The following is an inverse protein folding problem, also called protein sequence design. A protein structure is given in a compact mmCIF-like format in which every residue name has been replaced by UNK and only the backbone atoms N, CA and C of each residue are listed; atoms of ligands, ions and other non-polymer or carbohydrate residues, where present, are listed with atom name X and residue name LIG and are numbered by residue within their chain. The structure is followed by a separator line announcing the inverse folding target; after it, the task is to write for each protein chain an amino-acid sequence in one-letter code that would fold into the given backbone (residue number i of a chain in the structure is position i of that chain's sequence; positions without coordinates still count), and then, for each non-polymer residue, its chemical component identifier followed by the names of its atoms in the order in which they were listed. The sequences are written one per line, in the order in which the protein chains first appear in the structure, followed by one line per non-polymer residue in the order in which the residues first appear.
data_IF_558546121470
#
_entry.id   IF_558546121470
#
_cell.length_a   1.000
_cell.length_b   1.000
_cell.length_c   1.000
_cell.angle_alpha   90.00
_cell.angle_beta   90.00
_cell.angle_gamma   90.00
#
_symmetry.space_group_name_H-M   'P 1'
#
loop_
_entity.id
_entity.type
_entity.pdbx_description
1 polymer ?
#
# COMPACT_ATOMS: atom_id res chain seq x y z
N UNK A 1 -19.61 -17.88 -23.90
CA UNK A 1 -19.54 -19.33 -24.08
C UNK A 1 -19.24 -19.20 -22.30
N UNK A 2 -20.17 -18.78 -21.52
CA UNK A 2 -20.26 -17.89 -20.59
C UNK A 2 -19.23 -18.75 -19.33
N UNK A 3 -18.53 -18.65 -18.42
CA UNK A 3 -18.25 -19.07 -17.44
C UNK A 3 -19.04 -18.33 -16.43
N UNK A 4 -19.78 -18.97 -15.47
CA UNK A 4 -20.19 -18.13 -14.83
C UNK A 4 -19.49 -18.19 -13.53
N UNK A 5 -18.08 -17.44 -13.56
CA UNK A 5 -16.88 -17.78 -12.22
C UNK A 5 -17.97 -17.11 -11.13
N UNK A 6 -18.90 -17.72 -10.30
CA UNK A 6 -19.10 -17.16 -8.92
C UNK A 6 -18.36 -16.47 -7.61
N UNK A 7 -18.22 -15.59 -7.53
CA UNK A 7 -17.18 -15.05 -6.80
C UNK A 7 -17.67 -15.33 -5.20
N UNK A 8 -17.09 -16.36 -4.43
CA UNK A 8 -17.36 -16.61 -2.97
C UNK A 8 -17.10 -15.26 -2.23
N UNK A 9 -18.27 -14.90 -1.60
CA UNK A 9 -17.81 -13.28 -0.69
C UNK A 9 -17.65 -14.04 0.55
N UNK A 10 -18.17 -15.11 1.19
CA UNK A 10 -18.19 -15.31 2.53
C UNK A 10 -17.49 -17.18 2.41
N UNK A 11 -17.01 -16.99 3.99
CA UNK A 11 -16.58 -18.60 3.99
C UNK A 11 -17.73 -19.33 4.62
N UNK A 12 -17.66 -20.32 3.64
CA UNK A 12 -18.77 -21.27 3.30
C UNK A 12 -18.43 -22.86 4.06
N UNK A 13 -19.09 -23.79 4.18
CA UNK A 13 -18.41 -25.33 4.36
C UNK A 13 -19.90 -25.76 3.81
N UNK A 14 -19.01 -26.95 2.70
CA UNK A 14 -20.26 -28.03 1.81
C UNK A 14 -20.65 -29.13 2.93
N UNK A 15 -22.11 -28.49 2.92
CA UNK A 15 -22.77 -29.55 3.72
C UNK A 15 -22.44 -31.54 3.45
N UNK A 16 -22.44 -32.02 4.42
CA UNK A 16 -21.95 -33.83 4.24
C UNK A 16 -23.02 -34.49 3.52
N UNK A 17 -24.48 -33.63 3.86
CA UNK A 17 -26.06 -34.28 3.34
C UNK A 17 -25.86 -34.14 1.94
N UNK A 18 -25.09 -33.46 0.97
CA UNK A 18 -25.31 -33.59 -0.43
C UNK A 18 -24.63 -35.20 -1.04
N UNK A 19 -25.57 -35.61 -1.77
CA UNK A 19 -25.22 -36.96 -2.10
C UNK A 19 -23.42 -37.17 -3.17
N UNK A 20 -22.81 -38.01 -2.88
CA UNK A 20 -22.08 -38.69 -3.56
C UNK A 20 -21.10 -38.03 -5.13
N UNK A 21 -21.33 -37.13 -5.15
CA UNK A 21 -20.88 -36.55 -7.01
C UNK A 21 -19.92 -35.45 -6.21
N UNK A 22 -18.59 -35.77 -7.37
CA UNK A 22 -17.47 -35.31 -6.72
C UNK A 22 -17.49 -33.67 -6.72
N UNK A 23 -17.20 -32.68 -5.37
CA UNK A 23 -17.65 -31.39 -5.53
C UNK A 23 -16.98 -30.17 -6.92
N UNK A 24 -17.01 -29.43 -7.23
CA UNK A 24 -16.45 -28.60 -8.43
C UNK A 24 -15.43 -28.29 -7.54
N UNK A 25 -14.15 -28.70 -8.85
CA UNK A 25 -13.29 -27.57 -7.95
C UNK A 25 -13.05 -26.55 -7.86
N UNK A 26 -12.14 -26.07 -6.92
CA UNK A 26 -12.17 -24.45 -6.80
C UNK A 26 -10.83 -24.15 -6.77
N UNK A 27 -10.48 -22.92 -7.03
CA UNK A 27 -9.31 -21.99 -7.45
C UNK A 27 -9.13 -21.14 -5.96
N UNK A 28 -8.39 -21.72 -5.22
CA UNK A 28 -8.28 -20.12 -3.90
C UNK A 28 -7.68 -19.62 -4.20
N UNK A 29 -7.64 -18.41 -3.86
CA UNK A 29 -7.30 -17.06 -3.97
C UNK A 29 -6.32 -17.10 -3.22
N UNK A 30 -6.45 -18.07 -1.70
CA UNK A 30 -5.61 -17.30 -0.56
C UNK A 30 -4.33 -18.67 -1.03
N UNK A 31 -4.50 -19.51 -1.43
CA UNK A 31 -3.17 -20.55 -1.61
C UNK A 31 -2.51 -20.18 -2.74
N UNK A 32 -1.12 -20.19 -2.61
CA UNK A 32 0.43 -19.77 -3.88
C UNK A 32 0.73 -20.71 -4.71
N UNK A 33 -0.52 -21.77 -4.57
CA UNK A 33 -0.41 -23.34 -5.74
C UNK A 33 -1.43 -22.64 -7.09
N UNK A 34 -1.05 -22.40 -7.85
CA UNK A 34 -1.77 -22.43 -9.13
C UNK A 34 -3.08 -23.69 -9.97
N UNK A 35 -2.78 -24.68 -8.75
CA UNK A 35 -3.13 -25.99 -9.31
C UNK A 35 -5.16 -25.57 -8.46
N UNK A 36 -6.44 -25.98 -9.08
CA UNK A 36 -7.29 -26.39 -8.51
C UNK A 36 -7.52 -27.35 -7.53
N UNK A 37 -8.09 -27.28 -6.07
CA UNK A 37 -7.98 -28.50 -5.39
C UNK A 37 -9.57 -28.97 -5.72
N UNK A 38 -9.47 -29.97 -5.63
CA UNK A 38 -11.24 -30.52 -5.91
C UNK A 38 -11.18 -30.69 -4.00
N UNK A 39 -12.61 -30.08 -3.82
CA UNK A 39 -13.21 -29.98 -2.25
C UNK A 39 -14.12 -31.21 -2.20
N UNK A 40 -14.23 -31.71 -1.07
CA UNK A 40 -14.90 -32.90 -0.85
C UNK A 40 -16.64 -32.34 0.03
N UNK A 41 -17.36 -33.05 0.33
CA UNK A 41 -18.57 -32.68 1.32
C UNK A 41 -17.55 -32.92 2.81
N UNK A 42 -17.69 -31.51 3.16
CA UNK A 42 -17.46 -31.08 4.66
C UNK A 42 -15.92 -30.28 4.24
N UNK A 43 -15.41 -30.04 3.71
CA UNK A 43 -14.56 -28.68 2.75
C UNK A 43 -14.79 -27.47 2.99
N UNK A 44 -14.09 -26.40 3.82
CA UNK A 44 -14.17 -25.28 3.78
C UNK A 44 -13.96 -24.42 2.36
N UNK A 45 -14.62 -23.69 2.08
CA UNK A 45 -14.78 -22.55 0.91
C UNK A 45 -14.41 -21.20 1.28
N UNK A 46 -13.06 -20.66 1.23
CA UNK A 46 -12.94 -19.24 1.66
C UNK A 46 -13.05 -18.44 1.18
N UNK A 47 -13.57 -16.81 1.35
CA UNK A 47 -13.97 -15.82 1.01
C UNK A 47 -12.56 -15.39 -0.19
N UNK A 48 -13.08 -15.59 -1.75
CA UNK A 48 -12.08 -14.84 -2.66
C UNK A 48 -11.77 -15.97 -3.49
N UNK A 49 -12.26 -17.40 -3.44
CA UNK A 49 -12.43 -18.37 -3.83
C UNK A 49 -13.06 -18.64 -5.35
N UNK A 50 -12.59 -19.23 -6.41
CA UNK A 50 -13.72 -18.73 -7.64
C UNK A 50 -13.88 -20.46 -7.88
N UNK A 51 -15.14 -20.63 -7.87
CA UNK A 51 -15.52 -22.55 -8.45
C UNK A 51 -15.38 -22.46 -10.44
N UNK A 52 -14.03 -23.12 -10.51
CA UNK A 52 -14.25 -23.24 -12.05
C UNK A 52 -15.34 -24.01 -12.86
N UNK A 53 -15.63 -25.22 -12.16
CA UNK A 53 -17.00 -25.80 -12.89
C UNK A 53 -17.76 -26.57 -11.89
N UNK A 54 -19.02 -26.63 -12.25
CA UNK A 54 -19.82 -26.99 -11.45
C UNK A 54 -20.53 -26.08 -10.41
N UNK A 55 -21.98 -26.83 -9.70
CA UNK A 55 -22.67 -25.81 -9.20
C UNK A 55 -22.75 -26.65 -7.22
N UNK A 56 -22.57 -25.63 -6.30
CA UNK A 56 -22.44 -26.88 -5.00
C UNK A 56 -23.29 -25.27 -4.10
N UNK A 57 -24.41 -26.31 -3.47
CA UNK A 57 -24.65 -25.79 -2.14
C UNK A 57 -23.75 -25.68 -0.92
N UNK A 58 -23.41 -24.81 -0.44
CA UNK A 58 -22.77 -24.59 0.72
C UNK A 58 -23.47 -23.59 1.93
N UNK A 59 -22.95 -23.73 3.31
CA UNK A 59 -23.46 -23.73 3.83
C UNK A 59 -22.77 -22.06 4.65
N UNK A 60 -23.00 -20.44 5.01
CA UNK A 60 -22.34 -19.52 5.16
C UNK A 60 -21.80 -19.77 6.90
N UNK A 61 -20.30 -19.62 7.04
CA UNK A 61 -19.61 -19.84 8.58
C UNK A 61 -19.55 -18.70 8.65
N UNK A 62 -18.86 -17.43 8.00
CA UNK A 62 -18.49 -16.32 8.07
C UNK A 62 -19.02 -15.27 7.09
N UNK A 63 -18.61 -14.15 7.30
CA UNK A 63 -19.01 -12.82 6.67
C UNK A 63 -18.28 -11.37 7.10
N UNK A 64 -18.05 -10.69 5.89
CA UNK A 64 -17.16 -9.62 5.99
C UNK A 64 -16.10 -9.45 6.64
N UNK A 65 -15.69 -9.00 7.85
CA UNK A 65 -14.33 -9.13 8.81
C UNK A 65 -14.06 -10.11 9.45
N UNK A 66 -15.22 -11.21 9.61
CA UNK A 66 -14.80 -12.35 10.36
C UNK A 66 -14.35 -13.79 9.69
N UNK A 67 -14.42 -13.55 7.99
CA UNK A 67 -13.76 -13.90 7.10
C UNK A 67 -12.40 -14.32 7.08
N UNK A 68 -11.63 -15.31 7.31
CA UNK A 68 -10.23 -15.56 6.64
C UNK A 68 -9.42 -13.92 5.68
N UNK A 69 -9.80 -14.07 4.87
CA UNK A 69 -9.70 -12.82 3.96
C UNK A 69 -10.11 -11.36 4.66
N UNK A 70 -10.89 -10.92 5.61
CA UNK A 70 -11.50 -9.93 6.21
C UNK A 70 -10.18 -10.09 7.18
N UNK A 71 -10.09 -11.02 8.08
CA UNK A 71 -9.03 -11.19 9.10
C UNK A 71 -7.30 -10.67 8.88
N UNK A 72 -7.47 -11.11 7.89
CA UNK A 72 -6.01 -10.86 6.71
C UNK A 72 -6.01 -9.35 6.73
N UNK A 73 -6.98 -9.28 6.15
CA UNK A 73 -7.27 -7.54 5.57
C UNK A 73 -7.14 -6.70 6.50
N UNK A 74 -7.61 -6.65 7.79
CA UNK A 74 -7.91 -5.85 8.81
C UNK A 74 -6.48 -6.11 9.54
N UNK A 75 -5.97 -6.73 9.58
CA UNK A 75 -4.38 -7.05 9.62
C UNK A 75 -3.34 -6.37 9.25
N UNK A 76 -3.69 -6.17 7.84
CA UNK A 76 -2.33 -4.56 6.85
C UNK A 76 -3.46 -3.59 7.06
N UNK A 77 -4.39 -3.53 7.24
CA UNK A 77 -4.61 -2.03 7.73
C UNK A 77 -4.87 -1.47 8.93
N UNK A 78 -4.43 -2.27 10.00
CA UNK A 78 -4.08 -1.93 11.60
C UNK A 78 -2.77 -1.48 11.96
N UNK A 79 -1.57 -1.51 10.35
CA UNK A 79 -0.56 -1.10 10.18
C UNK A 79 -0.77 0.57 9.80
N UNK A 80 -0.90 1.78 10.55
CA UNK A 80 -0.90 3.01 10.37
C UNK A 80 -0.08 3.39 11.45
N UNK A 81 1.35 3.26 10.92
CA UNK A 81 2.61 3.93 10.69
C UNK A 81 2.51 5.15 10.50
N UNK A 82 3.16 6.50 11.40
CA UNK A 82 3.35 7.30 10.14
C UNK A 82 4.07 7.31 9.46
N UNK A 83 3.86 7.68 7.95
CA UNK A 83 5.08 7.32 7.06
C UNK A 83 6.70 7.89 6.97
N UNK A 84 7.45 7.35 6.94
CA UNK A 84 8.72 8.25 6.81
C UNK A 84 8.82 9.13 6.51
N UNK A 85 8.36 9.65 5.07
CA UNK A 85 7.79 10.67 4.12
C UNK A 85 7.68 12.30 5.25
N UNK A 86 6.45 11.53 6.12
CA UNK A 86 6.00 12.98 6.81
C UNK A 86 6.81 12.93 8.19
N UNK A 87 7.49 11.90 8.48
CA UNK A 87 9.12 12.34 9.47
C UNK A 87 10.15 13.20 8.76
N UNK A 88 10.40 12.63 7.78
CA UNK A 88 11.42 13.85 6.92
C UNK A 88 10.87 15.01 6.71
N UNK A 89 9.55 15.30 6.51
CA UNK A 89 9.65 16.42 5.87
C UNK A 89 8.82 17.26 7.69
N UNK A 90 8.83 16.87 8.61
CA UNK A 90 8.71 17.33 9.81
C UNK A 90 9.91 17.88 10.25
N UNK A 91 10.23 17.14 9.98
CA UNK A 91 12.38 17.43 10.53
C UNK A 91 13.07 18.26 9.59
N UNK A 92 12.87 18.39 8.33
CA UNK A 92 13.10 19.77 7.35
C UNK A 92 12.58 20.81 8.02
N UNK A 93 11.16 20.91 8.34
CA UNK A 93 10.39 22.01 8.68
C UNK A 93 10.81 22.34 9.92
N UNK A 94 11.24 21.54 10.92
CA UNK A 94 11.41 21.98 12.21
C UNK A 94 12.70 22.41 12.48
N UNK A 95 13.58 21.82 11.25
CA UNK A 95 15.71 22.64 10.91
C UNK A 95 15.43 24.19 10.35
N UNK A 96 13.81 24.34 9.38
CA UNK A 96 14.12 25.72 8.90
C UNK A 96 13.28 26.57 9.86
N UNK A 97 12.80 26.25 11.04
CA UNK A 97 12.30 26.98 11.69
C UNK A 97 13.28 27.44 13.14
N UNK A 98 13.98 26.12 13.19
CA UNK A 98 14.67 26.78 14.52
C UNK A 98 16.23 27.58 13.60
N UNK A 99 16.81 27.24 12.27
CA UNK A 99 17.25 28.59 11.60
C UNK A 99 16.71 29.92 11.66
N UNK A 100 15.73 29.86 11.30
CA UNK A 100 14.51 31.58 11.42
C UNK A 100 15.01 31.92 13.05
N UNK A 101 14.57 30.92 13.77
CA UNK A 101 14.75 31.63 15.10
C UNK A 101 16.05 31.75 15.39
N UNK A 102 17.49 31.26 15.28
CA UNK A 102 18.58 31.62 15.43
C UNK A 102 18.79 32.97 14.70
N UNK A 103 18.65 32.91 13.76
CA UNK A 103 18.44 34.07 12.91
C UNK A 103 18.36 35.57 13.19
N UNK A 104 16.90 35.57 13.97
CA UNK A 104 16.19 36.31 14.49
C UNK A 104 16.90 36.92 15.78
N UNK A 105 17.34 36.07 16.80
CA UNK A 105 17.85 36.03 18.11
C UNK A 105 19.24 36.71 17.66
N UNK A 106 19.73 35.85 16.83
CA UNK A 106 21.48 36.96 16.38
C UNK A 106 20.91 38.52 15.57
N UNK A 107 20.02 38.45 14.85
CA UNK A 107 19.81 39.68 14.29
C UNK A 107 19.28 40.70 15.43
N UNK A 108 18.24 40.32 16.37
CA UNK A 108 18.33 41.25 17.53
C UNK A 108 19.73 41.61 18.87
N UNK A 109 19.89 40.87 18.56
CA UNK A 109 21.49 41.15 19.68
C UNK A 109 22.47 41.98 18.70
N UNK A 110 22.48 41.88 17.57
CA UNK A 110 23.47 42.82 16.40
C UNK A 110 22.89 44.03 16.59
N UNK A 111 21.79 44.47 16.32
CA UNK A 111 21.40 45.23 15.90
C UNK A 111 20.83 46.29 16.87
N UNK A 112 20.52 45.75 18.45
CA UNK A 112 20.02 46.31 19.39
C UNK A 112 20.99 47.05 20.19
N UNK A 113 22.21 45.89 21.04
CA UNK A 113 23.08 46.54 21.70
C UNK A 113 24.73 46.99 21.47
N UNK A 114 24.72 46.26 20.09
CA UNK A 114 26.03 46.58 19.05
C UNK A 114 25.85 47.74 18.13
N UNK A 115 24.68 47.63 17.56
CA UNK A 115 24.41 48.83 16.79
C UNK A 115 24.15 49.98 16.94
N UNK A 116 23.09 49.96 17.71
CA UNK A 116 22.25 51.42 18.38
C UNK A 116 20.86 51.51 17.74
N UNK A 117 20.50 50.77 16.78
CA UNK A 117 19.72 51.65 15.51
C UNK A 117 18.19 51.32 16.34
N UNK A 118 17.35 52.31 15.47
CA UNK A 118 16.37 52.73 15.89
C UNK A 118 14.88 51.14 15.62
N UNK A 119 13.79 50.70 16.55
CA UNK A 119 13.58 49.78 16.57
C UNK A 119 12.87 49.70 15.27
N UNK A 120 12.72 50.61 14.66
CA UNK A 120 11.30 50.52 12.87
C UNK A 120 11.84 49.84 12.08
N UNK A 121 13.22 49.91 11.73
CA UNK A 121 14.06 49.13 10.41
C UNK A 121 14.52 47.73 11.37
N UNK A 122 14.50 47.63 12.70
CA UNK A 122 14.31 46.24 13.06
C UNK A 122 13.27 45.64 13.05
N UNK A 123 12.21 45.64 12.92
CA UNK A 123 11.19 45.10 12.87
C UNK A 123 10.99 45.16 11.63
N UNK A 124 11.34 45.45 10.36
CA UNK A 124 11.34 45.62 8.76
C UNK A 124 12.51 44.20 8.60
N UNK A 125 13.55 44.22 9.07
CA UNK A 125 14.31 43.26 9.09
C UNK A 125 14.41 41.87 9.59
N UNK A 126 13.09 41.77 10.65
CA UNK A 126 12.60 41.00 11.21
C UNK A 126 11.44 40.07 10.92
N UNK A 127 10.48 40.79 9.64
CA UNK A 127 9.38 40.94 9.24
C UNK A 127 10.30 40.11 7.83
N UNK A 128 11.21 40.87 6.93
CA UNK A 128 11.49 39.81 6.14
C UNK A 128 12.42 38.60 5.90
N UNK A 129 13.26 38.22 7.36
CA UNK A 129 13.77 36.71 7.83
C UNK A 129 12.25 36.16 7.85
N UNK A 130 11.27 36.63 8.62
CA UNK A 130 10.19 36.03 8.90
C UNK A 130 9.39 34.83 7.10
N UNK A 131 9.28 36.25 6.72
CA UNK A 131 8.70 35.79 5.50
C UNK A 131 9.28 35.47 4.19
N UNK A 132 10.55 35.08 4.06
CA UNK A 132 11.27 35.01 3.25
C UNK A 132 11.77 33.16 4.14
N UNK A 133 11.97 33.28 5.35
CA UNK A 133 12.51 31.70 6.01
C UNK A 133 11.57 30.57 5.75
N UNK A 134 10.32 30.75 5.73
CA UNK A 134 9.23 29.69 6.13
C UNK A 134 8.85 28.80 4.57
N UNK A 135 9.56 27.20 4.93
CA UNK A 135 9.49 26.72 3.32
C UNK A 135 7.95 26.14 2.73
N UNK A 136 7.79 27.30 2.93
CA UNK A 136 5.62 26.93 2.61
C UNK A 136 5.75 25.95 1.04
N UNK A 137 6.66 26.53 0.16
CA UNK A 137 6.88 25.99 -1.22
C UNK A 137 7.09 24.26 -1.05
N UNK A 138 7.79 24.26 -0.08
CA UNK A 138 8.91 22.65 -0.38
C UNK A 138 7.93 21.52 -0.18
N UNK A 139 6.83 21.32 0.61
CA UNK A 139 5.86 20.46 0.73
C UNK A 139 5.38 19.98 -0.65
N UNK A 140 4.66 21.29 -1.25
CA UNK A 140 3.79 21.10 -2.30
C UNK A 140 5.00 20.88 -3.81
N UNK A 141 5.89 21.20 -3.98
CA UNK A 141 6.78 21.28 -5.17
C UNK A 141 7.25 19.59 -5.20
N UNK A 142 7.49 18.89 -3.69
CA UNK A 142 8.04 17.39 -3.65
C UNK A 142 6.34 16.57 -4.19
N UNK A 143 4.94 17.00 -3.49
CA UNK A 143 4.34 16.46 -3.98
C UNK A 143 3.91 16.42 -5.52
N UNK A 144 4.32 17.42 -6.03
CA UNK A 144 3.53 17.95 -7.62
C UNK A 144 4.68 16.56 -8.41
N UNK A 145 6.36 16.76 -8.12
CA UNK A 145 7.28 16.11 -8.13
C UNK A 145 6.93 14.40 -8.28
N UNK A 146 5.95 14.47 -6.94
CA UNK A 146 5.97 12.75 -6.92
C UNK A 146 4.54 12.44 -7.76
N UNK A 147 3.58 13.92 -7.98
CA UNK A 147 2.51 12.92 -8.75
C UNK A 147 2.75 12.62 -10.48
N UNK A 148 3.67 13.23 -10.68
CA UNK A 148 4.19 13.34 -12.10
C UNK A 148 5.34 12.27 -12.16
N UNK A 149 6.01 11.92 -11.24
CA UNK A 149 6.74 10.87 -11.35
C UNK A 149 6.05 9.53 -11.58
N UNK A 150 4.96 9.33 -10.67
CA UNK A 150 3.65 8.34 -10.81
C UNK A 150 3.77 7.86 -12.38
N UNK A 151 3.26 8.92 -12.74
CA UNK A 151 2.67 8.92 -14.40
C UNK A 151 3.48 8.68 -15.05
N UNK A 152 5.13 9.09 -14.53
CA UNK A 152 6.05 8.67 -16.03
C UNK A 152 6.54 7.47 -15.78
N UNK A 153 6.51 6.69 -14.49
CA UNK A 153 6.49 5.34 -14.50
C UNK A 153 5.35 4.33 -14.85
N UNK A 154 4.19 4.67 -15.27
CA UNK A 154 3.50 3.91 -15.74
C UNK A 154 2.82 3.05 -14.28
N UNK A 155 3.07 3.17 -13.67
CA UNK A 155 2.33 2.11 -12.20
C UNK A 155 1.45 3.10 -11.17
N UNK A 156 0.57 2.81 -10.99
CA UNK A 156 -0.54 3.26 -9.81
C UNK A 156 -0.28 3.29 -8.91
N UNK A 157 0.24 4.02 -8.09
CA UNK A 157 0.76 4.32 -6.96
C UNK A 157 -0.31 4.94 -6.09
N UNK A 158 -0.78 4.16 -5.14
CA UNK A 158 -1.78 4.52 -3.77
C UNK A 158 -1.48 5.26 -2.85
N UNK A 159 -0.03 5.41 -2.31
CA UNK A 159 0.44 6.19 -1.41
C UNK A 159 1.14 7.13 -2.12
N UNK A 160 1.46 8.30 -2.05
CA UNK A 160 2.52 9.16 -2.69
C UNK A 160 3.69 8.96 -2.25
N UNK A 161 4.11 8.73 -1.15
CA UNK A 161 4.80 7.73 -0.05
C UNK A 161 5.80 5.97 -0.88
N UNK A 162 4.90 5.84 -1.61
CA UNK A 162 5.94 4.42 -2.02
C UNK A 162 6.48 4.50 -2.94
N UNK A 163 6.76 6.09 -3.98
CA UNK A 163 7.62 6.35 -4.90
C UNK A 163 8.90 6.44 -3.99
N UNK A 164 9.11 6.95 -2.90
CA UNK A 164 10.30 7.39 -1.92
C UNK A 164 10.70 6.15 -1.37
N UNK A 165 9.80 5.18 -0.72
CA UNK A 165 10.08 4.37 -0.58
C UNK A 165 10.40 2.84 -1.41
N UNK A 166 9.95 3.07 -2.96
CA UNK A 166 10.56 2.20 -3.40
C UNK A 166 12.25 2.89 -4.28
N UNK A 167 13.04 4.00 -3.93
CA UNK A 167 14.03 4.69 -4.29
C UNK A 167 14.96 4.06 -3.33
N UNK A 168 14.67 3.94 -2.14
CA UNK A 168 15.16 3.79 -1.15
C UNK A 168 15.76 2.02 -0.84
N UNK A 169 14.63 1.55 -1.13
CA UNK A 169 14.21 0.00 -1.39
C UNK A 169 16.10 -0.69 -1.49
N UNK A 170 16.45 -1.59 -0.70
CA UNK A 170 17.55 -2.55 -1.01
C UNK A 170 17.17 -4.20 -0.77
N UNK A 171 15.98 -4.27 -0.55
CA UNK A 171 16.05 -5.83 -0.79
C UNK A 171 14.55 -5.89 -1.26
N UNK A 172 14.04 -6.63 -2.41
CA UNK A 172 12.94 -6.68 -2.88
C UNK A 172 12.74 -8.08 -2.69
N UNK A 173 11.47 -8.40 -1.63
CA UNK A 173 10.86 -9.97 -2.36
C UNK A 173 10.02 -9.61 -2.89
N UNK A 174 10.12 -10.34 -3.90
CA UNK A 174 9.22 -10.65 -4.99
C UNK A 174 8.41 -12.36 -4.79
N UNK A 175 7.27 -12.03 -5.18
CA UNK A 175 6.33 -13.68 -4.76
C UNK A 175 6.55 -14.24 -6.55
N UNK A 176 6.86 -15.56 -5.96
CA UNK A 176 7.00 -16.16 -7.23
C UNK A 176 5.78 -16.24 -8.78
N UNK A 177 4.43 -17.26 -7.64
CA UNK A 177 3.33 -17.34 -8.98
C UNK A 177 2.31 -16.00 -9.04
N UNK A 178 2.48 -15.32 -10.18
CA UNK A 178 1.98 -14.21 -10.97
C UNK A 178 2.37 -13.16 -10.75
N UNK A 179 3.91 -13.00 -10.24
CA UNK A 179 5.29 -11.72 -10.16
C UNK A 179 6.29 -12.58 -11.35
N UNK A 180 6.77 -13.57 -10.81
CA UNK A 180 8.01 -13.89 -11.53
C UNK A 180 7.27 -15.17 -12.95
N UNK A 181 6.84 -15.51 -11.93
CA UNK A 181 5.99 -16.90 -13.18
C UNK A 181 4.53 -16.05 -13.64
N UNK A 182 4.77 -16.49 -15.25
CA UNK A 182 2.87 -15.97 -15.75
C UNK A 182 2.24 -17.35 -15.18
N UNK A 183 1.13 -16.68 -14.87
CA UNK A 183 0.12 -17.73 -14.19
C UNK A 183 -0.83 -18.45 -15.36
N UNK A 184 0.32 -19.02 -16.24
CA UNK A 184 -0.64 -20.03 -17.29
C UNK A 184 0.89 -21.24 -17.73
N UNK A 185 0.29 -22.48 -17.09
CA UNK A 185 0.89 -23.38 -16.93
C UNK A 185 0.93 -24.41 -18.26
N UNK A 186 2.24 -23.89 -18.85
CA UNK A 186 2.41 -24.45 -20.60
C UNK A 186 3.05 -25.85 -20.14
N UNK A 187 2.67 -27.27 -20.64
CA UNK A 187 3.32 -27.74 -21.00
C UNK A 187 4.10 -28.05 -22.27
N UNK A 188 5.17 -28.39 -22.12
CA UNK A 188 5.98 -28.48 -23.52
C UNK A 188 6.40 -29.83 -23.72
N UNK A 189 5.29 -30.37 -25.10
CA UNK A 189 4.95 -31.74 -25.36
C UNK A 189 6.14 -32.17 -25.96
N UNK A 190 7.28 -31.63 -26.26
CA UNK A 190 8.59 -32.18 -26.40
C UNK A 190 9.37 -32.87 -25.19
N UNK A 191 8.87 -32.99 -24.41
CA UNK A 191 9.91 -33.57 -23.02
C UNK A 191 8.68 -34.66 -22.94
N UNK A 192 7.57 -35.56 -22.87
CA UNK A 192 6.68 -36.26 -23.18
C UNK A 192 7.22 -37.54 -24.33
N UNK A 193 7.81 -37.23 -25.18
CA UNK A 193 7.74 -37.99 -26.24
C UNK A 193 9.39 -38.74 -25.92
N UNK A 194 9.71 -39.21 -25.58
CA UNK A 194 10.91 -40.45 -25.05
C UNK A 194 10.51 -41.89 -24.50
#
# INVERSE_FOLDING_TARGET
MDEETTFGVADAAVPTSSSDAPTPPTESALTVESLTVTNAPGDGVYSGSTCKQGEIEAIVIATGVHTFFGKAAHLVDSTHQVGHFQKVLTAIGNFCICSIAVGMIIEIIVMYPIQHRDYRPGIDNLLVLLIGGIPIAMPTVLFVTMAIGSHRLGAITKRMTAIEEMAVMDVLCSDKTGTLTLKNLTVDKNLIEV
#
